data_IF_343393262710
#
_entry.id   IF_343393262710
#
_cell.length_a   1.000
_cell.length_b   1.000
_cell.length_c   1.000
_cell.angle_alpha   90.00
_cell.angle_beta   90.00
_cell.angle_gamma   90.00
#
_symmetry.space_group_name_H-M   'P 1'
#
loop_
_entity.id
_entity.type
_entity.pdbx_description
1 polymer ?
#
# COMPACT_ATOMS: atom_id res chain seq x y z
N UNK A 1 -20.59 -27.24 0.43
CA UNK A 1 -19.20 -26.43 0.11
C UNK A 1 -17.71 -26.53 1.49
N UNK A 2 -17.26 -27.00 1.78
CA UNK A 2 -16.46 -27.55 3.41
C UNK A 2 -16.25 -25.45 3.46
N UNK A 3 -16.38 -25.35 4.50
CA UNK A 3 -15.66 -24.14 5.27
C UNK A 3 -14.21 -23.46 5.00
N UNK A 4 -13.74 -24.27 4.56
CA UNK A 4 -11.55 -24.18 4.09
C UNK A 4 -11.89 -23.57 3.01
N UNK A 5 -12.96 -24.64 1.97
CA UNK A 5 -12.74 -23.91 0.39
C UNK A 5 -13.83 -22.99 0.36
N UNK A 6 -14.49 -21.94 0.76
CA UNK A 6 -15.09 -21.17 0.67
C UNK A 6 -13.83 -19.72 1.38
N UNK A 7 -12.98 -20.08 2.13
CA UNK A 7 -12.23 -19.24 2.87
C UNK A 7 -10.47 -19.38 1.47
N UNK A 8 -10.35 -20.50 1.15
CA UNK A 8 -9.16 -20.50 0.25
C UNK A 8 -9.94 -19.64 -1.29
N UNK A 9 -11.34 -19.63 -1.69
CA UNK A 9 -11.54 -19.22 -2.88
C UNK A 9 -11.83 -17.73 -2.51
N UNK A 10 -11.79 -16.96 -1.64
CA UNK A 10 -12.24 -15.79 -1.27
C UNK A 10 -10.72 -14.73 -1.16
N UNK A 11 -9.25 -15.61 -0.76
CA UNK A 11 -8.38 -15.24 -0.79
C UNK A 11 -7.36 -15.13 -2.58
N UNK A 12 -8.02 -16.12 -3.11
CA UNK A 12 -7.77 -16.42 -4.34
C UNK A 12 -8.31 -14.97 -5.46
N UNK A 13 -9.62 -14.82 -5.12
CA UNK A 13 -10.15 -13.60 -5.69
C UNK A 13 -9.91 -12.52 -5.22
N UNK A 14 -9.25 -12.15 -3.82
CA UNK A 14 -8.92 -10.77 -3.26
C UNK A 14 -7.49 -11.02 -3.98
N UNK A 15 -6.45 -12.33 -3.79
CA UNK A 15 -5.40 -11.66 -4.73
C UNK A 15 -5.55 -11.50 -6.04
N UNK A 16 -5.97 -11.91 -6.69
CA UNK A 16 -6.70 -11.84 -8.37
C UNK A 16 -7.22 -10.32 -8.62
N UNK A 17 -7.93 -10.06 -7.74
CA UNK A 17 -8.54 -8.92 -7.98
C UNK A 17 -7.03 -7.59 -7.80
N UNK A 18 -6.29 -7.59 -6.50
CA UNK A 18 -5.15 -6.72 -6.54
C UNK A 18 -4.35 -7.24 -7.99
N UNK A 19 -4.08 -8.03 -8.02
CA UNK A 19 -2.89 -8.36 -9.15
C UNK A 19 -3.38 -7.64 -10.76
N UNK A 20 -4.96 -8.04 -10.78
CA UNK A 20 -5.37 -6.75 -11.94
C UNK A 20 -5.58 -5.72 -12.01
N UNK A 21 -6.02 -4.87 -10.64
CA UNK A 21 -5.81 -3.61 -10.60
C UNK A 21 -4.91 -3.37 -10.80
N UNK A 22 -3.51 -3.72 -10.37
CA UNK A 22 -2.49 -3.25 -10.38
C UNK A 22 -1.73 -3.45 -11.86
N UNK A 23 -1.89 -4.26 -12.63
CA UNK A 23 -1.92 -4.48 -14.33
C UNK A 23 -2.72 -3.19 -14.77
N UNK A 24 -3.80 -3.28 -14.83
CA UNK A 24 -4.87 -1.82 -15.30
C UNK A 24 -4.62 -0.71 -15.28
N UNK A 25 -3.94 -0.35 -14.04
CA UNK A 25 -3.55 1.06 -13.59
C UNK A 25 -1.73 1.16 -13.59
N UNK A 26 -1.16 0.04 -14.23
CA UNK A 26 0.36 0.22 -13.99
C UNK A 26 1.03 1.64 -14.07
N UNK A 27 0.64 1.79 -15.63
CA UNK A 27 1.16 3.18 -16.40
C UNK A 27 0.57 4.32 -15.29
N UNK A 28 -0.31 4.53 -14.81
CA UNK A 28 -0.91 5.73 -13.65
C UNK A 28 -0.31 5.82 -12.32
N UNK A 29 -0.18 4.03 -11.75
CA UNK A 29 0.37 3.76 -10.57
C UNK A 29 1.94 4.21 -10.60
N UNK A 30 2.65 3.65 -11.78
CA UNK A 30 4.56 3.54 -11.79
C UNK A 30 4.44 5.35 -12.10
N UNK A 31 4.08 5.90 -12.54
CA UNK A 31 3.80 7.76 -12.20
C UNK A 31 3.44 8.58 -11.75
N UNK A 32 2.99 7.98 -10.33
CA UNK A 32 1.92 8.72 -9.62
C UNK A 32 2.95 10.21 -9.14
N UNK A 33 2.30 10.80 -9.18
CA UNK A 33 2.87 12.44 -8.71
C UNK A 33 1.84 12.74 -7.53
N UNK A 34 2.42 12.80 -6.17
CA UNK A 34 1.60 12.95 -4.77
C UNK A 34 0.83 13.98 -4.39
N UNK A 35 1.79 14.39 -5.24
CA UNK A 35 2.13 16.29 -5.33
C UNK A 35 0.40 16.82 -5.74
N UNK A 36 -0.13 16.36 -6.92
CA UNK A 36 -1.37 16.24 -7.34
C UNK A 36 -2.49 16.23 -6.45
N UNK A 37 -2.01 14.99 -6.31
CA UNK A 37 -2.79 14.09 -4.92
C UNK A 37 -3.71 15.13 -3.29
N UNK A 38 -2.35 15.99 -3.30
CA UNK A 38 -2.36 16.88 -2.23
C UNK A 38 -2.85 18.14 -2.66
N UNK A 39 -2.95 18.86 -3.63
CA UNK A 39 -2.70 19.77 -4.06
C UNK A 39 -4.34 20.42 -3.80
N UNK A 40 -5.29 19.14 -3.57
CA UNK A 40 -6.74 20.06 -3.21
C UNK A 40 -6.58 19.75 -1.32
N UNK A 41 -5.61 19.35 -0.82
CA UNK A 41 -5.75 19.44 0.74
C UNK A 41 -6.44 20.28 1.45
N UNK A 42 -7.38 20.70 2.16
CA UNK A 42 -7.99 22.10 2.64
C UNK A 42 -6.71 21.95 3.76
N UNK A 43 -6.38 21.13 4.31
CA UNK A 43 -5.19 21.37 5.32
C UNK A 43 -4.02 20.60 5.11
N UNK A 44 -2.75 20.82 6.04
CA UNK A 44 -1.76 20.42 6.31
C UNK A 44 -1.83 18.82 6.75
N UNK A 45 -2.33 18.56 7.62
CA UNK A 45 -2.79 17.09 8.26
C UNK A 45 -3.60 16.99 7.31
N UNK A 46 -4.61 17.06 6.34
CA UNK A 46 -4.85 16.25 5.34
C UNK A 46 -3.91 15.99 4.28
N UNK A 47 -3.12 16.65 3.90
CA UNK A 47 -1.81 15.87 3.24
C UNK A 47 -1.22 14.91 3.49
N UNK A 48 -0.96 14.93 4.88
CA UNK A 48 0.03 13.93 5.28
C UNK A 48 -1.02 12.96 4.89
N UNK A 49 -2.29 13.09 5.73
CA UNK A 49 -3.44 11.71 5.82
C UNK A 49 -3.83 11.17 4.27
N UNK A 50 -3.70 11.55 3.42
CA UNK A 50 -3.59 11.59 1.92
C UNK A 50 -2.44 10.79 1.52
N UNK A 51 -1.30 11.04 2.11
CA UNK A 51 0.27 10.35 1.41
C UNK A 51 0.06 9.03 2.65
N UNK A 52 -0.41 9.28 4.07
CA UNK A 52 -0.14 7.74 4.04
C UNK A 52 -1.34 6.81 4.17
N UNK A 53 -2.31 7.33 3.66
CA UNK A 53 -3.09 6.29 2.50
C UNK A 53 -2.54 5.70 1.25
N UNK A 54 -1.61 7.03 0.55
CA UNK A 54 -0.86 6.13 -0.78
C UNK A 54 -0.19 5.25 -0.59
N UNK A 55 0.80 5.10 0.96
CA UNK A 55 1.48 4.27 1.43
C UNK A 55 0.84 3.14 1.60
N UNK A 56 -0.70 3.13 2.18
CA UNK A 56 -1.78 2.02 2.38
C UNK A 56 -1.95 1.16 1.01
N UNK A 57 -2.01 1.60 -0.31
CA UNK A 57 -2.22 1.41 -0.85
C UNK A 57 -0.88 0.74 -2.16
N UNK A 58 0.08 1.42 -1.81
CA UNK A 58 1.44 0.87 -2.67
C UNK A 58 1.76 -0.44 -1.73
N UNK A 59 1.40 -0.63 -0.16
CA UNK A 59 1.48 -1.80 0.69
C UNK A 59 1.11 -3.36 -0.44
N UNK A 60 -0.03 -2.63 -0.64
CA UNK A 60 -1.30 -4.02 -1.47
C UNK A 60 -1.09 -4.34 -3.02
N UNK A 61 -0.63 -2.82 -3.52
CA UNK A 61 -0.72 -3.16 -4.76
C UNK A 61 0.79 -3.31 -5.81
N UNK A 62 2.02 -2.70 -4.56
CA UNK A 62 3.49 -3.14 -4.78
C UNK A 62 4.18 -2.35 -6.40
N UNK A 63 3.31 -1.67 -6.65
CA UNK A 63 3.58 -1.07 -8.31
C UNK A 63 3.74 0.71 -8.24
N UNK A 64 3.99 0.72 -7.09
CA UNK A 64 3.50 2.20 -6.86
C UNK A 64 5.31 2.50 -6.37
N UNK A 65 6.49 3.37 -6.81
CA UNK A 65 7.95 3.22 -6.31
C UNK A 65 7.88 4.29 -5.07
N UNK A 66 8.60 3.87 -4.28
CA UNK A 66 9.02 4.06 -3.24
C UNK A 66 9.70 5.60 -3.44
N UNK A 67 10.18 5.96 -4.19
CA UNK A 67 11.33 6.80 -4.43
C UNK A 67 10.55 7.92 -4.66
N UNK A 68 9.44 8.11 -5.87
CA UNK A 68 8.61 8.64 -6.15
C UNK A 68 7.61 9.42 -4.93
N UNK A 69 7.52 8.98 -3.68
CA UNK A 69 6.45 9.00 -3.23
C UNK A 69 7.81 9.81 -1.83
N UNK A 70 8.84 9.19 -1.84
CA UNK A 70 9.76 9.97 -0.85
C UNK A 70 10.29 11.46 -1.31
N UNK A 71 10.49 11.55 -2.62
CA UNK A 71 10.64 12.97 -3.64
C UNK A 71 9.12 13.83 -3.65
N UNK A 72 8.53 13.17 -4.11
CA UNK A 72 7.33 13.95 -3.93
C UNK A 72 6.97 15.03 -2.38
N UNK A 73 6.79 13.84 -1.00
CA UNK A 73 7.16 14.05 0.31
C UNK A 73 8.01 15.48 0.54
N UNK A 74 9.03 14.71 0.15
CA UNK A 74 10.29 16.16 0.41
C UNK A 74 10.24 17.86 -0.52
N UNK A 75 9.82 17.53 -1.35
CA UNK A 75 9.45 18.47 -2.26
C UNK A 75 8.25 19.61 -1.29
N UNK A 76 6.90 18.60 -1.22
CA UNK A 76 5.68 19.17 -0.60
C UNK A 76 6.03 19.60 1.08
N UNK A 77 7.03 19.20 2.03
CA UNK A 77 7.11 19.29 3.19
C UNK A 77 8.16 20.06 3.49
N UNK A 78 8.65 20.56 4.88
CA UNK A 78 10.03 20.93 5.49
C UNK A 78 10.59 19.33 5.61
N UNK A 79 11.97 19.46 5.92
CA UNK A 79 12.27 18.18 6.16
C UNK A 79 11.92 17.65 7.00
N UNK A 80 11.87 18.09 8.31
CA UNK A 80 11.15 17.69 9.80
C UNK A 80 10.02 16.86 9.54
N UNK A 81 9.51 17.00 8.92
CA UNK A 81 7.90 16.60 8.33
C UNK A 81 7.93 15.81 7.72
N UNK A 82 8.70 16.33 6.41
CA UNK A 82 8.95 15.21 5.36
C UNK A 82 9.42 13.93 5.48
N UNK A 83 10.52 13.84 6.78
CA UNK A 83 11.29 12.60 7.29
C UNK A 83 10.14 11.90 8.57
N UNK A 84 8.94 12.92 9.22
CA UNK A 84 8.22 12.24 10.19
C UNK A 84 7.37 11.44 9.12
N UNK A 85 6.10 12.05 7.76
CA UNK A 85 5.87 11.32 6.75
C UNK A 85 6.06 10.28 6.32
N UNK A 86 7.43 10.15 6.17
CA UNK A 86 7.82 8.90 5.32
C UNK A 86 8.15 7.90 6.16
N UNK A 87 8.28 7.87 7.44
CA UNK A 87 8.68 6.92 8.49
C UNK A 87 6.95 6.23 8.90
N UNK A 88 6.47 7.07 9.36
CA UNK A 88 4.81 6.59 9.33
C UNK A 88 4.57 5.60 8.30
N UNK A 89 4.84 6.40 6.62
CA UNK A 89 4.41 5.37 5.78
C UNK A 89 5.06 4.06 5.44
N UNK A 90 6.45 4.24 5.84
CA UNK A 90 6.99 2.95 5.89
C UNK A 90 6.52 1.53 6.54
N UNK A 91 6.44 2.57 7.90
CA UNK A 91 5.48 1.81 8.82
C UNK A 91 4.49 1.16 8.79
N UNK A 92 3.70 1.61 8.39
CA UNK A 92 2.28 1.23 7.32
C UNK A 92 2.47 0.73 6.37
N UNK A 93 3.29 0.06 5.07
CA UNK A 93 3.72 -0.01 4.45
C UNK A 93 3.82 -1.42 4.80
N UNK A 94 5.21 -1.95 5.87
CA UNK A 94 5.15 -3.15 6.38
C UNK A 94 4.38 -3.64 6.83
N UNK A 95 3.74 -2.76 7.69
CA UNK A 95 2.43 -3.36 9.08
C UNK A 95 1.67 -3.91 8.32
N UNK A 96 0.64 -3.38 6.73
CA UNK A 96 0.13 -3.65 5.67
C UNK A 96 0.42 -4.89 5.04
N UNK A 97 1.70 -4.89 4.30
CA UNK A 97 2.28 -5.91 3.75
C UNK A 97 2.11 -7.47 4.65
N UNK A 98 3.02 -6.96 6.16
CA UNK A 98 2.80 -8.25 6.70
C UNK A 98 1.06 -9.44 7.09
N UNK A 99 0.47 -8.32 7.25
CA UNK A 99 -0.97 -9.03 7.67
C UNK A 99 -1.36 -9.29 6.02
N UNK A 100 -1.28 -9.06 4.79
CA UNK A 100 -1.59 -9.45 3.66
C UNK A 100 -1.09 -10.64 3.29
N UNK A 101 0.12 -11.09 3.98
CA UNK A 101 0.77 -11.74 4.06
C UNK A 101 0.55 -12.93 4.78
N UNK A 102 0.12 -12.67 5.95
CA UNK A 102 -0.12 -13.55 7.04
C UNK A 102 -1.61 -13.91 6.49
N UNK A 103 -2.66 -13.27 5.54
CA UNK A 103 -4.14 -13.86 5.79
C UNK A 103 -3.79 -14.58 4.18
N UNK A 104 -2.66 -14.68 3.33
CA UNK A 104 -3.05 -15.00 2.16
C UNK A 104 -2.37 -16.51 2.61
N UNK A 105 -1.12 -16.62 3.12
CA UNK A 105 -0.37 -17.78 3.32
C UNK A 105 -0.26 -18.32 4.15
N UNK A 106 -0.62 -17.83 5.73
CA UNK A 106 -0.35 -18.69 6.66
C UNK A 106 -0.72 -19.91 7.38
N UNK A 107 -1.83 -20.36 6.67
CA UNK A 107 -2.05 -21.65 6.52
C UNK A 107 -0.83 -22.67 5.63
N UNK A 108 -0.64 -22.56 4.91
CA UNK A 108 0.34 -22.90 3.95
C UNK A 108 1.99 -23.04 4.45
N UNK A 109 1.52 -21.87 5.51
CA UNK A 109 3.23 -22.22 6.32
C UNK A 109 3.45 -22.67 7.17
N UNK A 110 2.33 -22.68 8.17
CA UNK A 110 2.08 -23.65 9.20
C UNK A 110 2.15 -24.92 8.94
N UNK A 111 1.66 -25.31 7.50
CA UNK A 111 1.82 -27.12 7.45
C UNK A 111 3.24 -27.15 7.02
N UNK A 112 4.30 -26.23 6.69
CA UNK A 112 5.59 -26.44 6.26
C UNK A 112 6.73 -26.51 7.69
N UNK A 113 6.28 -26.26 8.47
CA UNK A 113 6.80 -25.52 9.47
C UNK A 113 6.48 -26.47 11.01
N UNK A 114 5.52 -27.29 11.04
CA UNK A 114 5.00 -28.53 11.81
C UNK A 114 4.83 -29.88 11.07
#
# INVERSE_FOLDING_TARGET
>A
MKKETVKNIIKIVFAVAIFVTAIVNYDYLSNLDVRVLIAGASSLLIAELIILGVYSVKAVLMVIPASLIYISVGMAFDTKRAVIVNLLGIAIEVTVTFFMGKFLGKDAVEKKIR
#
